data_IF_215625839861
#
_entry.id   IF_215625839861
#
_cell.length_a   1.000
_cell.length_b   1.000
_cell.length_c   1.000
_cell.angle_alpha   90.00
_cell.angle_beta   90.00
_cell.angle_gamma   90.00
#
_symmetry.space_group_name_H-M   'P 1'
#
loop_
_entity.id
_entity.type
_entity.pdbx_description
1 polymer ?
#
# COMPACT_ATOMS: atom_id res chain seq x y z
N UNK A 1 -2.54 -4.22 0.28
CA UNK A 1 -0.85 -4.25 1.20
C UNK A 1 -1.09 -5.39 2.19
N UNK A 2 -2.02 -5.33 2.94
CA UNK A 2 -2.38 -6.26 4.16
C UNK A 2 -2.19 -7.39 3.27
N UNK A 3 -3.25 -8.34 2.37
CA UNK A 3 -3.44 -9.17 2.09
C UNK A 3 -1.73 -10.04 1.82
N UNK A 4 -1.28 -8.77 1.05
CA UNK A 4 0.08 -9.53 0.78
C UNK A 4 1.22 -9.52 1.47
N UNK A 5 1.02 -8.56 3.01
CA UNK A 5 1.98 -8.87 4.12
C UNK A 5 1.50 -9.84 4.74
N UNK A 6 0.34 -10.48 4.90
CA UNK A 6 -0.14 -11.87 5.49
C UNK A 6 0.32 -12.98 4.74
N UNK A 7 0.29 -12.95 3.72
CA UNK A 7 0.72 -13.95 3.06
C UNK A 7 2.33 -14.14 2.41
N UNK A 8 2.91 -13.25 2.67
CA UNK A 8 3.94 -13.23 2.36
C UNK A 8 4.99 -12.66 3.51
N UNK A 9 4.64 -13.35 4.71
CA UNK A 9 5.68 -12.30 6.41
C UNK A 9 6.89 -12.16 5.80
N UNK A 10 7.89 -13.02 4.90
CA UNK A 10 9.11 -12.98 5.15
C UNK A 10 9.82 -11.46 3.85
N UNK A 11 8.85 -11.14 3.26
CA UNK A 11 9.08 -9.64 2.41
C UNK A 11 8.71 -8.62 3.25
N UNK A 12 9.11 -7.22 2.89
CA UNK A 12 8.43 -6.01 3.14
C UNK A 12 7.97 -5.55 2.55
N UNK A 13 6.66 -5.13 2.93
CA UNK A 13 5.76 -4.86 2.15
C UNK A 13 5.33 -3.22 2.42
N UNK A 14 5.46 -2.32 1.65
CA UNK A 14 5.50 -0.88 1.55
C UNK A 14 3.90 -0.45 0.87
N UNK A 15 3.08 -0.07 1.38
CA UNK A 15 1.62 0.60 1.00
C UNK A 15 2.16 1.87 0.72
N UNK A 16 1.89 2.81 -0.50
CA UNK A 16 1.43 4.04 -0.49
C UNK A 16 0.34 4.53 -0.61
N UNK A 17 -0.01 5.31 0.19
CA UNK A 17 -1.57 5.41 0.38
C UNK A 17 -1.92 7.02 0.17
N UNK A 18 -2.73 7.38 -0.57
CA UNK A 18 -3.18 9.05 -0.78
C UNK A 18 -4.35 9.44 0.75
N UNK A 19 -4.59 10.19 1.47
CA UNK A 19 -5.25 10.64 2.51
C UNK A 19 -6.77 10.21 1.85
N UNK A 20 -6.91 10.48 0.49
CA UNK A 20 -8.50 10.87 -0.07
C UNK A 20 -8.52 8.93 -0.32
N UNK A 21 -7.88 7.99 -0.52
CA UNK A 21 -7.70 7.08 -0.23
C UNK A 21 -8.23 5.96 0.77
N UNK A 22 -7.31 6.76 1.65
CA UNK A 22 -7.24 5.93 3.88
C UNK A 22 -8.90 6.16 3.49
N UNK A 23 -9.87 7.83 3.49
CA UNK A 23 -10.81 8.06 3.99
C UNK A 23 -11.76 7.54 3.04
N UNK A 24 -11.88 6.89 2.19
CA UNK A 24 -12.79 5.92 1.39
C UNK A 24 -12.62 4.59 2.31
N UNK A 25 -11.67 3.97 2.89
CA UNK A 25 -11.74 2.56 3.60
C UNK A 25 -10.71 2.78 4.62
N UNK A 26 -11.27 3.84 5.66
CA UNK A 26 -10.35 3.94 6.96
C UNK A 26 -10.66 2.74 8.25
N UNK A 27 -11.48 1.99 8.08
CA UNK A 27 -11.46 0.50 8.49
C UNK A 27 -10.33 -0.69 8.52
N UNK A 28 -9.64 -0.08 7.10
CA UNK A 28 -8.63 -0.83 6.90
C UNK A 28 -7.30 -0.49 8.08
N UNK A 29 -7.31 0.14 8.67
CA UNK A 29 -6.67 0.52 9.73
C UNK A 29 -7.19 -0.22 10.74
N UNK A 30 -8.48 -0.59 11.44
CA UNK A 30 -8.53 -1.54 12.31
C UNK A 30 -8.42 -3.04 11.91
N UNK A 31 -8.32 -3.29 11.07
CA UNK A 31 -7.49 -4.40 9.97
C UNK A 31 -6.43 -5.02 10.38
N UNK A 32 -5.39 -4.06 9.86
CA UNK A 32 -4.24 -3.50 9.80
C UNK A 32 -3.58 -3.45 11.43
N UNK A 33 -4.56 -3.14 12.60
CA UNK A 33 -4.21 -3.25 14.06
C UNK A 33 -4.51 -4.83 14.64
N UNK A 34 -5.81 -5.20 14.05
CA UNK A 34 -6.06 -6.64 14.56
C UNK A 34 -4.82 -8.19 14.04
N UNK A 35 -4.77 -7.86 12.98
CA UNK A 35 -3.48 -8.99 12.15
C UNK A 35 -2.03 -8.26 12.80
N UNK A 36 -1.94 -7.17 13.20
CA UNK A 36 -0.42 -7.03 13.26
C UNK A 36 0.85 -7.49 12.46
N UNK A 37 0.80 -6.97 11.06
CA UNK A 37 1.67 -7.97 10.14
C UNK A 37 2.78 -7.16 10.44
N UNK A 38 3.77 -7.82 10.78
CA UNK A 38 5.24 -7.38 11.07
C UNK A 38 6.36 -6.59 10.29
N UNK A 39 5.61 -6.95 9.29
CA UNK A 39 6.18 -6.76 7.93
C UNK A 39 5.83 -5.44 6.82
N UNK A 40 4.55 -5.35 6.99
CA UNK A 40 3.61 -4.22 6.42
C UNK A 40 4.39 -2.76 7.22
N UNK A 41 4.49 -1.66 6.03
CA UNK A 41 4.49 -0.44 6.10
C UNK A 41 3.96 0.47 5.31
N UNK A 42 2.75 1.05 6.03
CA UNK A 42 1.91 2.25 5.37
C UNK A 42 1.96 3.22 5.42
N UNK A 43 2.39 4.50 4.38
CA UNK A 43 2.59 5.58 3.91
C UNK A 43 1.30 5.97 3.68
N UNK A 44 0.72 7.11 4.39
CA UNK A 44 -0.23 8.03 3.87
C UNK A 44 0.43 9.58 3.38
N UNK A 45 -0.23 9.55 2.33
CA UNK A 45 0.56 10.50 1.53
C UNK A 45 -0.62 11.46 1.57
N UNK A 46 -0.29 12.78 2.78
CA UNK A 46 -1.90 13.73 3.03
C UNK A 46 -1.17 14.81 1.94
N UNK A 47 -1.92 15.21 0.87
CA UNK A 47 -2.00 16.59 -0.11
C UNK A 47 -3.32 16.99 0.28
N UNK A 48 -4.43 16.76 1.26
CA UNK A 48 -5.43 17.20 1.63
C UNK A 48 -6.35 17.61 0.61
N UNK A 49 -6.38 16.58 -0.56
CA UNK A 49 -7.54 17.16 -1.49
C UNK A 49 -7.47 15.87 -2.44
N UNK A 50 -8.75 15.52 -2.73
CA UNK A 50 -8.78 14.52 -4.09
C UNK A 50 -8.18 14.61 -5.14
N UNK A 51 -6.99 14.86 -5.62
CA UNK A 51 -6.33 15.61 -6.67
C UNK A 51 -6.47 14.96 -8.01
N UNK A 52 -6.60 13.57 -8.40
CA UNK A 52 -7.37 12.58 -9.33
C UNK A 52 -8.76 12.74 -9.79
N UNK A 53 -9.57 13.28 -8.98
CA UNK A 53 -10.92 13.68 -8.81
C UNK A 53 -11.21 15.09 -9.14
N UNK A 54 -10.69 15.80 -9.32
CA UNK A 54 -10.90 17.21 -9.45
C UNK A 54 -10.18 18.12 -8.35
N UNK A 55 -9.31 18.08 -7.22
CA UNK A 55 -9.09 18.38 -6.72
C UNK A 55 -9.48 18.80 -5.12
N UNK A 56 -10.64 18.73 -5.10
CA UNK A 56 -11.85 18.91 -4.12
C UNK A 56 -10.90 18.09 -2.68
N UNK A 57 -11.32 19.05 -1.61
CA UNK A 57 -10.54 18.88 -0.27
C UNK A 57 -11.31 17.50 0.31
N UNK A 58 -10.24 16.81 0.95
CA UNK A 58 -10.49 16.05 2.15
C UNK A 58 -10.83 16.51 3.25
N UNK A 59 -11.28 15.34 3.99
CA UNK A 59 -11.12 16.09 5.57
C UNK A 59 -10.03 16.32 6.00
N UNK A 60 -8.75 15.75 5.57
CA UNK A 60 -7.63 16.39 6.37
C UNK A 60 -7.36 17.68 6.16
N UNK A 61 -8.00 18.62 5.01
CA UNK A 61 -8.33 20.32 4.98
C UNK A 61 -8.80 20.66 6.37
N UNK A 62 -9.06 19.64 6.62
CA UNK A 62 -10.12 21.07 8.24
C UNK A 62 -8.92 21.16 9.36
N UNK A 63 -7.68 20.44 9.08
CA UNK A 63 -6.56 20.70 9.92
C UNK A 63 -7.13 20.10 11.81
N UNK A 64 -8.17 19.51 11.87
CA UNK A 64 -9.07 18.64 12.97
C UNK A 64 -7.94 17.55 12.77
N UNK A 65 -7.68 16.68 11.69
CA UNK A 65 -7.51 15.08 12.09
C UNK A 65 -6.40 14.82 12.41
N UNK A 66 -5.60 13.80 13.10
CA UNK A 66 -4.97 13.39 13.01
C UNK A 66 -4.66 11.59 12.88
N UNK A 67 -4.86 11.38 11.41
CA UNK A 67 -4.31 9.96 11.17
C UNK A 67 -3.76 9.35 11.94
N UNK A 68 -2.29 9.67 12.53
CA UNK A 68 -1.74 9.04 13.14
C UNK A 68 -2.51 8.54 14.91
N UNK A 69 -2.93 9.59 15.09
CA UNK A 69 -3.88 9.43 16.04
C UNK A 69 -4.99 7.90 16.01
N UNK A 70 -5.91 8.42 14.63
CA UNK A 70 -6.31 7.00 14.37
C UNK A 70 -5.60 5.55 14.26
N UNK A 71 -4.52 5.80 13.58
CA UNK A 71 -3.75 4.33 12.94
C UNK A 71 -3.49 4.17 14.87
N UNK A 72 -3.00 4.52 16.03
CA UNK A 72 -2.78 4.41 17.09
C UNK A 72 -3.87 4.04 17.66
N UNK A 73 -4.90 3.90 17.87
CA UNK A 73 -6.32 4.06 18.52
C UNK A 73 -7.21 2.76 17.87
N UNK A 74 -6.66 2.51 17.12
CA UNK A 74 -6.55 0.96 15.86
C UNK A 74 -5.75 0.15 15.68
N UNK A 75 -4.90 0.12 16.97
CA UNK A 75 -3.85 -0.79 17.55
C UNK A 75 -3.08 -0.73 16.66
N UNK A 76 -2.27 0.24 15.86
CA UNK A 76 -0.61 0.24 14.93
C UNK A 76 -0.35 1.23 15.68
N UNK A 77 0.57 1.01 17.07
CA UNK A 77 1.32 1.49 17.95
C UNK A 77 2.40 2.27 17.35
N UNK A 78 3.53 1.82 16.10
CA UNK A 78 4.18 2.29 15.84
C UNK A 78 3.23 3.23 14.94
N UNK A 79 2.99 4.63 14.65
CA UNK A 79 2.08 5.27 14.05
C UNK A 79 2.07 6.88 14.24
N UNK A 80 3.33 7.57 13.09
CA UNK A 80 3.86 8.93 12.94
C UNK A 80 2.96 9.94 12.15
N UNK A 81 3.26 10.68 12.67
CA UNK A 81 2.61 12.46 11.67
C UNK A 81 4.57 12.91 11.10
N UNK A 82 4.47 13.16 9.70
CA UNK A 82 6.09 13.48 9.63
C UNK A 82 5.70 14.77 8.52
N UNK A 83 6.01 16.18 8.66
CA UNK A 83 6.44 17.41 7.84
C UNK A 83 7.40 17.61 7.05
N UNK A 84 8.84 16.79 7.38
CA UNK A 84 9.90 17.16 6.87
C UNK A 84 10.38 15.63 6.75
N UNK A 85 10.94 16.25 5.03
CA UNK A 85 11.88 14.97 4.28
C UNK A 85 12.72 14.33 5.40
N UNK A 86 13.19 14.79 6.15
CA UNK A 86 14.43 14.17 7.19
C UNK A 86 13.33 13.56 8.39
N UNK A 87 12.49 13.69 8.60
CA UNK A 87 11.57 13.03 9.70
C UNK A 87 10.94 11.88 8.70
N UNK A 88 10.68 12.34 7.43
CA UNK A 88 10.11 10.61 6.67
C UNK A 88 11.42 9.89 6.62
N UNK A 89 12.48 10.27 6.25
CA UNK A 89 13.61 9.65 6.10
C UNK A 89 14.03 8.92 7.44
N UNK A 90 14.01 9.48 8.49
CA UNK A 90 14.34 8.93 10.03
C UNK A 90 13.11 7.68 10.16
N UNK A 91 11.64 8.18 10.34
CA UNK A 91 10.69 7.12 10.56
C UNK A 91 10.76 5.90 9.01
N UNK A 92 11.41 5.99 8.49
CA UNK A 92 11.67 5.06 6.99
C UNK A 92 12.76 4.32 7.52
N UNK A 93 14.01 4.32 7.73
CA UNK A 93 15.08 3.60 8.56
C UNK A 93 14.54 2.91 9.64
N UNK A 94 13.91 3.73 10.52
CA UNK A 94 13.29 2.83 11.55
C UNK A 94 12.59 1.70 11.24
N UNK A 95 11.50 2.21 10.52
CA UNK A 95 10.54 0.82 9.94
C UNK A 95 10.84 -0.21 9.55
N UNK A 96 12.39 0.08 8.63
CA UNK A 96 12.99 -0.95 7.51
C UNK A 96 13.79 -1.92 8.87
N UNK A 97 13.89 -0.92 9.65
CA UNK A 97 15.30 -1.82 10.56
C UNK A 97 14.20 -2.64 12.10
N UNK A 98 13.32 -2.78 12.25
CA UNK A 98 11.84 -2.99 13.26
C UNK A 98 10.75 -3.85 12.64
N UNK A 99 10.89 -4.81 13.57
CA UNK A 99 9.33 -5.24 13.16
C UNK A 99 8.22 -4.23 13.38
N UNK A 100 6.99 -4.29 11.91
CA UNK A 100 5.64 -3.59 12.56
C UNK A 100 4.62 -4.25 13.25
N UNK A 101 3.56 -3.80 12.41
CA UNK A 101 2.93 -2.81 11.19
C UNK A 101 3.35 -1.09 11.70
N UNK A 102 3.92 -0.55 10.65
CA UNK A 102 3.95 0.84 11.03
C UNK A 102 3.16 1.82 10.27
N UNK A 103 2.81 2.78 10.43
CA UNK A 103 1.99 4.13 9.84
C UNK A 103 2.31 5.06 9.65
N UNK A 104 2.94 5.47 8.89
CA UNK A 104 3.56 6.85 8.38
C UNK A 104 2.67 7.54 8.12
N UNK A 105 2.06 8.71 8.07
CA UNK A 105 1.43 9.75 7.67
C UNK A 105 2.19 11.33 7.67
N UNK A 106 2.78 11.16 6.22
CA UNK A 106 3.54 12.12 5.42
C UNK A 106 2.51 13.29 4.97
N UNK A 107 2.36 14.61 5.45
CA UNK A 107 2.22 15.86 5.08
C UNK A 107 2.88 16.31 3.71
N UNK A 108 1.81 16.51 2.49
CA UNK A 108 2.75 16.50 1.33
C UNK A 108 1.80 17.93 0.92
N UNK A 109 2.65 18.86 -0.07
CA UNK A 109 1.99 19.48 -0.97
C UNK A 109 0.82 19.20 -2.01
N UNK A 110 -0.09 19.71 -2.24
CA UNK A 110 -0.87 19.05 -3.79
C UNK A 110 0.23 19.90 -4.74
N UNK A 111 0.03 18.92 -5.66
CA UNK A 111 0.25 19.55 -7.52
C UNK A 111 1.07 18.16 -8.04
N UNK A 112 0.99 18.28 -9.21
CA UNK A 112 1.18 17.16 -9.86
C UNK A 112 2.73 17.38 -11.26
N UNK A 113 3.28 16.09 -10.55
CA UNK A 113 4.43 16.34 -11.98
C UNK A 113 4.13 16.07 -12.99
N UNK A 114 4.89 17.18 -14.01
CA UNK A 114 4.65 16.99 -15.52
C UNK A 114 5.18 15.83 -16.00
N UNK A 115 5.97 15.01 -15.48
CA UNK A 115 6.32 13.79 -15.79
C UNK A 115 5.41 12.93 -15.81
N UNK A 116 4.75 12.64 -16.72
CA UNK A 116 3.68 11.21 -16.77
C UNK A 116 4.76 9.90 -16.85
N UNK A 117 4.55 9.28 -16.21
CA UNK A 117 4.55 8.22 -16.17
C UNK A 117 4.02 7.51 -17.40
N UNK A 118 4.42 6.81 -18.21
CA UNK A 118 3.98 6.12 -19.42
C UNK A 118 2.85 4.62 -18.48
N UNK A 119 1.68 5.49 -18.98
CA UNK A 119 0.53 3.71 -18.23
C UNK A 119 1.28 2.95 -18.78
N UNK A 120 1.56 2.00 -18.07
CA UNK A 120 1.66 0.38 -18.62
C UNK A 120 -0.21 0.26 -18.42
N UNK A 121 -0.62 -0.77 -19.59
CA UNK A 121 -1.58 -1.18 -19.18
C UNK A 121 -1.82 -2.22 -17.83
N UNK A 122 -3.02 -1.95 -17.68
CA UNK A 122 -2.81 -2.49 -15.88
C UNK A 122 -3.46 -3.96 -15.54
N UNK A 123 -3.78 -4.32 -16.83
CA UNK A 123 -3.90 -5.82 -17.24
C UNK A 123 -2.31 -6.23 -16.95
N UNK A 124 -1.61 -5.49 -17.85
CA UNK A 124 -0.53 -5.95 -17.99
C UNK A 124 0.65 -5.93 -16.73
N UNK A 125 0.44 -4.56 -16.34
CA UNK A 125 0.88 -4.22 -14.86
C UNK A 125 0.53 -5.72 -13.67
N UNK A 126 -0.55 -5.94 -13.92
CA UNK A 126 -1.03 -6.89 -12.89
C UNK A 126 -0.31 -8.91 -12.97
N UNK A 127 -0.33 -8.89 -14.33
CA UNK A 127 0.11 -9.68 -14.59
C UNK A 127 1.52 -10.30 -14.35
N UNK A 128 2.28 -9.45 -14.92
CA UNK A 128 3.85 -8.58 -14.48
C UNK A 128 4.45 -8.86 -12.85
N UNK A 129 3.56 -8.48 -12.09
CA UNK A 129 3.17 -8.59 -10.70
C UNK A 129 3.20 -9.97 -10.41
N UNK A 130 2.58 -10.63 -10.89
CA UNK A 130 1.68 -11.92 -10.02
C UNK A 130 3.23 -12.91 -10.95
N UNK A 131 3.41 -12.45 -11.60
CA UNK A 131 4.77 -13.44 -12.42
C UNK A 131 5.52 -13.39 -11.45
N UNK A 132 5.79 -12.36 -11.13
CA UNK A 132 7.03 -11.68 -10.07
C UNK A 132 7.42 -12.42 -8.98
N UNK A 133 5.62 -12.66 -8.17
CA UNK A 133 5.63 -13.34 -7.18
C UNK A 133 5.93 -14.67 -7.47
N UNK A 134 5.26 -15.31 -8.08
CA UNK A 134 5.25 -16.70 -8.76
C UNK A 134 6.75 -16.93 -8.65
N UNK A 135 7.55 -16.11 -9.79
CA UNK A 135 8.88 -16.62 -9.95
C UNK A 135 9.91 -16.64 -8.62
N UNK A 136 9.42 -15.31 -7.57
CA UNK A 136 10.18 -15.72 -6.59
C UNK A 136 9.88 -16.27 -5.47
N UNK A 137 8.52 -16.62 -5.11
CA UNK A 137 8.27 -17.60 -4.45
C UNK A 137 8.14 -19.24 -4.67
N UNK A 138 8.47 -19.61 -6.01
CA UNK A 138 8.22 -20.60 -6.28
C UNK A 138 7.15 -21.42 -6.42
N UNK A 139 5.94 -20.18 -6.56
CA UNK A 139 4.14 -20.65 -6.43
C UNK A 139 3.98 -20.33 -7.65
N UNK A 140 2.83 -21.24 -7.92
CA UNK A 140 1.66 -20.74 -8.51
C UNK A 140 0.13 -19.92 -8.46
N UNK A 141 0.27 -18.68 -8.76
CA UNK A 141 -0.74 -18.14 -8.52
C UNK A 141 -2.04 -18.25 -9.60
N UNK A 142 -1.40 -18.08 -10.81
CA UNK A 142 -2.31 -17.96 -12.15
C UNK A 142 -2.76 -19.42 -12.46
N UNK A 143 -3.83 -19.50 -12.47
CA UNK A 143 -3.95 -20.68 -12.95
C UNK A 143 -3.62 -20.76 -14.84
N UNK A 144 -2.59 -22.02 -15.03
CA UNK A 144 -3.29 -22.07 -16.48
C UNK A 144 -3.93 -22.48 -17.09
N UNK A 145 -4.37 -21.67 -18.62
CA UNK A 145 -5.01 -21.80 -19.34
C UNK A 145 -5.15 -23.76 -19.06
N UNK A 146 -6.71 -24.28 -18.67
CA UNK A 146 -6.47 -25.49 -18.99
C UNK A 146 -6.09 -26.07 -20.48
N UNK A 147 -4.86 -26.35 -20.69
CA UNK A 147 -4.59 -27.02 -21.93
C UNK A 147 -5.75 -27.85 -23.17
N UNK A 148 -5.86 -27.55 -24.16
CA UNK A 148 -6.72 -28.05 -24.81
C UNK A 148 -6.33 -29.77 -25.02
N UNK A 149 -7.53 -30.15 -24.20
CA UNK A 149 -6.85 -31.93 -24.57
C UNK A 149 -6.40 -32.37 -25.00
N UNK A 150 -5.07 -32.65 -25.00
CA UNK A 150 -4.54 -33.93 -26.02
C UNK A 150 -5.37 -34.10 -26.64
N UNK A 151 -5.38 -34.45 -27.84
CA UNK A 151 -6.24 -35.24 -28.77
C UNK A 151 -5.85 -36.86 -28.29
N UNK A 152 -6.57 -37.32 -27.97
CA UNK A 152 -6.82 -39.00 -27.66
C UNK A 152 -6.44 -39.41 -28.81
N UNK A 153 -5.00 -39.56 -29.13
CA UNK A 153 -4.15 -40.25 -30.17
C UNK A 153 -4.44 -41.76 -29.55
N UNK A 154 -4.91 -42.73 -30.77
CA UNK A 154 -4.78 -43.99 -29.82
C UNK A 154 -6.06 -44.61 -30.35
N UNK A 155 -6.19 -45.39 -31.49
CA UNK A 155 -6.90 -46.84 -32.39
C UNK A 155 -7.84 -47.21 -30.88
#
# INVERSE_FOLDING_TARGET
GLGLALALPHRRVVVHDGDGSLWMNLGSLATIGLHQPKNLIHICWDNRCYESSGGNPTASATERLDFAGVARAAGIESAWCVLTIDDLVDRMRHALANPGPHFIWASVEPGRTIALSRPYDELENKYHFVRHVEQTEGITILRQPLGHSQERAGH
#
